data_IF_597405025472
#
_entry.id   IF_597405025472
#
_cell.length_a   1.000
_cell.length_b   1.000
_cell.length_c   1.000
_cell.angle_alpha   90.00
_cell.angle_beta   90.00
_cell.angle_gamma   90.00
#
_symmetry.space_group_name_H-M   'P 1'
#
loop_
_entity.id
_entity.type
_entity.pdbx_description
1 polymer ?
#
# COMPACT_ATOMS: atom_id res chain seq x y z
N UNK A 1 -10.28 -6.63 -5.71
CA UNK A 1 -9.81 -7.27 -6.55
C UNK A 1 -9.50 -8.72 -5.82
N UNK A 2 -9.70 -10.03 -6.45
CA UNK A 2 -9.45 -11.32 -5.81
C UNK A 2 -8.24 -11.75 -6.41
N UNK A 3 -7.08 -11.47 -5.08
CA UNK A 3 -5.90 -12.60 -4.92
C UNK A 3 -5.20 -13.45 -6.29
N UNK A 4 -5.03 -12.47 -7.26
CA UNK A 4 -4.36 -12.56 -8.37
C UNK A 4 -3.35 -12.56 -8.54
N UNK A 5 -3.07 -10.90 -8.36
CA UNK A 5 -2.67 -9.97 -8.42
C UNK A 5 -2.17 -9.22 -7.13
N UNK A 6 -0.61 -8.47 -7.21
CA UNK A 6 -0.05 -7.91 -5.61
C UNK A 6 0.41 -9.62 -4.78
N UNK A 7 0.24 -10.98 -5.24
CA UNK A 7 0.68 -11.82 -4.50
C UNK A 7 1.91 -11.27 -3.43
N UNK A 8 1.85 -11.63 -2.05
CA UNK A 8 3.09 -12.16 -1.45
C UNK A 8 4.27 -13.17 -1.87
N UNK A 9 4.08 -14.66 -2.06
CA UNK A 9 5.28 -15.19 -2.48
C UNK A 9 4.99 -15.53 -3.69
N UNK A 10 5.81 -15.03 -4.97
CA UNK A 10 5.57 -15.06 -6.19
C UNK A 10 6.66 -13.93 -7.05
N UNK A 11 6.75 -14.30 -8.07
CA UNK A 11 7.74 -13.66 -8.76
C UNK A 11 7.07 -12.54 -9.33
N UNK A 12 6.04 -12.73 -10.08
CA UNK A 12 4.31 -12.12 -10.69
C UNK A 12 4.37 -11.17 -9.62
N UNK A 13 4.33 -11.75 -8.31
CA UNK A 13 4.16 -10.33 -7.47
C UNK A 13 4.72 -9.02 -7.25
N UNK A 14 6.02 -9.85 -7.53
CA UNK A 14 6.97 -8.72 -7.26
C UNK A 14 6.81 -7.64 -8.22
N UNK A 15 6.20 -8.15 -9.26
CA UNK A 15 6.28 -7.04 -10.94
C UNK A 15 4.55 -6.33 -10.54
N UNK A 16 4.25 -6.75 -9.91
CA UNK A 16 2.57 -6.30 -9.60
C UNK A 16 3.00 -5.49 -8.49
N UNK A 17 3.80 -5.60 -7.49
CA UNK A 17 4.01 -4.23 -7.09
C UNK A 17 4.74 -3.44 -7.33
N UNK A 18 5.99 -3.67 -8.10
CA UNK A 18 6.71 -2.66 -8.74
C UNK A 18 5.74 -1.60 -10.10
N UNK A 19 4.57 -2.60 -10.36
CA UNK A 19 4.27 -1.93 -11.55
C UNK A 19 3.26 -0.13 -11.18
N UNK A 20 3.20 -0.02 -9.85
CA UNK A 20 2.17 0.76 -9.32
C UNK A 20 2.91 1.75 -9.90
N UNK A 21 4.23 1.98 -9.61
CA UNK A 21 5.16 3.47 -9.49
C UNK A 21 5.59 3.58 -11.37
N UNK A 22 4.93 5.04 -11.66
CA UNK A 22 5.83 5.81 -12.50
C UNK A 22 7.15 5.49 -12.75
N UNK A 23 7.78 5.97 -13.98
CA UNK A 23 9.10 6.02 -14.21
C UNK A 23 9.75 7.37 -13.18
N UNK A 24 10.65 7.21 -12.37
CA UNK A 24 10.87 8.06 -11.30
C UNK A 24 10.37 7.65 -9.90
N UNK A 25 9.75 6.96 -10.13
CA UNK A 25 9.14 6.50 -8.61
C UNK A 25 8.00 7.25 -7.57
N UNK A 26 7.47 7.95 -8.59
CA UNK A 26 6.88 9.10 -7.71
C UNK A 26 7.16 10.35 -7.49
N UNK A 27 8.05 10.96 -7.81
CA UNK A 27 9.05 11.95 -7.28
C UNK A 27 8.37 13.26 -8.58
N UNK A 28 7.83 14.28 -8.10
CA UNK A 28 7.65 15.40 -8.88
C UNK A 28 8.98 16.41 -8.18
N UNK A 29 9.30 17.18 -9.30
CA UNK A 29 10.54 18.15 -8.81
C UNK A 29 10.33 19.98 -8.96
N UNK A 30 10.21 20.79 -8.16
CA UNK A 30 9.61 21.86 -8.45
C UNK A 30 10.26 23.19 -8.41
N UNK A 31 9.93 23.78 -9.06
CA UNK A 31 10.66 25.39 -8.67
C UNK A 31 11.99 25.42 -8.84
N UNK A 32 12.87 27.05 -9.25
CA UNK A 32 13.89 26.96 -9.70
C UNK A 32 15.08 26.58 -9.59
N UNK A 33 15.37 25.94 -8.07
CA UNK A 33 16.09 24.64 -7.48
C UNK A 33 16.05 23.26 -7.63
N UNK A 34 14.63 23.00 -8.59
CA UNK A 34 14.29 21.86 -8.55
C UNK A 34 14.16 20.71 -7.21
N UNK A 35 13.53 21.06 -6.40
CA UNK A 35 13.34 20.46 -5.09
C UNK A 35 12.27 19.85 -5.37
N UNK A 36 12.83 18.31 -4.70
CA UNK A 36 12.21 17.28 -4.76
C UNK A 36 11.37 16.71 -4.12
N UNK A 37 9.90 16.21 -4.27
CA UNK A 37 8.88 15.89 -3.57
C UNK A 37 8.04 14.79 -4.07
N UNK A 38 8.17 14.16 -2.86
CA UNK A 38 6.73 12.51 -3.29
C UNK A 38 5.72 13.10 -2.89
N UNK A 39 4.83 12.37 -4.33
CA UNK A 39 3.45 12.15 -4.48
C UNK A 39 3.22 11.50 -2.82
N UNK A 40 2.12 11.73 -2.20
CA UNK A 40 1.65 10.65 -1.21
C UNK A 40 1.07 9.67 -1.29
N UNK A 41 0.07 9.08 -2.60
CA UNK A 41 -0.65 8.34 -3.07
C UNK A 41 1.14 7.24 -3.43
N UNK A 42 2.36 7.36 -3.59
CA UNK A 42 3.32 6.54 -4.28
C UNK A 42 4.16 6.29 -3.09
N UNK A 43 4.37 6.81 -1.66
CA UNK A 43 4.71 6.50 -0.78
C UNK A 43 4.02 5.89 -0.02
N UNK A 44 2.73 5.82 -0.04
CA UNK A 44 1.34 4.85 0.63
C UNK A 44 1.83 3.53 -0.11
N UNK A 45 1.83 3.41 -1.08
CA UNK A 45 1.71 2.28 -1.73
C UNK A 45 3.39 1.79 -1.46
N UNK A 46 4.99 2.40 -1.37
CA UNK A 46 5.91 2.13 -0.94
C UNK A 46 6.29 1.49 0.53
N UNK A 47 5.00 1.70 1.14
CA UNK A 47 4.85 1.27 2.28
C UNK A 47 4.52 -0.23 2.63
N UNK A 48 3.47 -0.79 2.37
CA UNK A 48 3.26 -1.86 1.77
C UNK A 48 4.26 -2.72 1.24
N UNK A 49 4.91 -2.41 0.58
CA UNK A 49 5.53 -2.89 -0.41
C UNK A 49 6.70 -3.48 0.42
N UNK A 50 7.62 -2.34 1.06
CA UNK A 50 8.59 -2.34 2.13
C UNK A 50 8.28 -3.64 3.32
N UNK A 51 6.59 -3.66 3.66
CA UNK A 51 6.10 -4.42 5.00
C UNK A 51 6.52 -5.91 4.23
N UNK A 52 5.82 -6.59 2.68
CA UNK A 52 5.73 -7.34 2.15
C UNK A 52 7.31 -8.42 1.78
N UNK A 53 8.40 -6.80 1.66
CA UNK A 53 9.65 -7.42 1.62
C UNK A 53 10.61 -7.60 2.92
N UNK A 54 9.78 -7.29 4.00
CA UNK A 54 10.47 -7.53 5.51
C UNK A 54 9.76 -8.82 5.90
N UNK A 55 8.22 -9.29 5.57
CA UNK A 55 7.78 -10.20 5.87
C UNK A 55 8.21 -11.64 5.14
N UNK A 56 9.12 -11.37 3.84
CA UNK A 56 9.43 -12.12 3.36
C UNK A 56 11.33 -12.66 3.53
N UNK A 57 11.73 -11.59 4.18
CA UNK A 57 12.96 -11.21 4.59
C UNK A 57 13.33 -12.00 6.14
N UNK A 58 11.92 -12.05 6.73
CA UNK A 58 11.63 -12.32 8.04
C UNK A 58 12.63 -11.25 8.99
N UNK A 59 12.71 -9.64 8.26
CA UNK A 59 13.34 -8.77 9.67
C UNK A 59 13.53 -7.28 9.31
N UNK A 60 12.39 -6.55 10.05
CA UNK A 60 12.08 -5.43 10.54
C UNK A 60 13.37 -4.60 10.73
N UNK A 61 13.03 -3.68 9.82
CA UNK A 61 13.91 -2.40 9.99
C UNK A 61 13.79 -1.10 10.55
N UNK A 62 14.55 -0.34 10.49
CA UNK A 62 14.69 1.58 10.88
C UNK A 62 13.03 1.47 9.64
N UNK A 63 13.24 1.44 8.43
CA UNK A 63 12.44 1.37 7.44
C UNK A 63 11.24 1.23 7.69
N UNK A 64 10.87 -0.33 7.74
CA UNK A 64 9.50 -0.86 8.56
C UNK A 64 8.86 0.08 9.19
N UNK A 65 9.63 0.55 10.32
CA UNK A 65 9.31 1.49 11.65
C UNK A 65 8.59 2.61 11.00
N UNK A 66 9.41 3.14 10.16
CA UNK A 66 8.87 4.45 9.67
C UNK A 66 7.55 4.37 8.67
N UNK A 67 7.63 3.44 7.71
CA UNK A 67 6.45 3.26 6.95
C UNK A 67 5.27 2.34 8.12
N UNK A 68 5.59 1.60 9.50
CA UNK A 68 3.95 1.88 9.79
C UNK A 68 3.60 3.07 10.50
N UNK A 69 4.46 3.98 11.12
CA UNK A 69 3.81 5.10 11.26
C UNK A 69 3.19 5.90 10.04
N UNK A 70 4.08 5.93 9.45
CA UNK A 70 3.34 7.04 7.75
C UNK A 70 2.11 6.43 7.10
N UNK A 71 1.88 4.66 7.24
CA UNK A 71 0.60 4.28 7.34
C UNK A 71 -0.35 4.49 8.34
N UNK A 72 -0.58 4.90 9.29
CA UNK A 72 -0.67 4.63 10.87
C UNK A 72 -1.56 6.11 10.45
N UNK A 73 -0.67 7.08 9.94
CA UNK A 73 -1.32 8.53 10.02
C UNK A 73 -1.83 8.84 8.82
N UNK A 74 -1.56 8.28 7.59
CA UNK A 74 -2.52 8.07 6.15
C UNK A 74 -4.19 7.86 6.76
N UNK A 75 -3.90 6.30 7.80
CA UNK A 75 -5.25 5.92 7.91
C UNK A 75 -6.40 6.85 9.08
N UNK A 76 -5.41 7.51 9.65
CA UNK A 76 -6.09 8.74 10.67
C UNK A 76 -6.22 9.88 10.11
N UNK A 77 -5.85 10.61 8.53
CA UNK A 77 -6.06 11.08 7.84
C UNK A 77 -7.47 10.98 7.03
N UNK A 78 -7.32 9.86 6.06
CA UNK A 78 -8.71 9.64 6.05
C UNK A 78 -9.14 8.62 6.34
N UNK A 79 -10.05 8.25 7.25
CA UNK A 79 -10.95 7.04 7.95
C UNK A 79 -11.56 6.65 7.39
N UNK A 80 -11.83 5.90 7.13
CA UNK A 80 -12.70 4.59 6.33
C UNK A 80 -13.93 4.22 7.89
N UNK A 81 -14.92 4.81 7.62
CA UNK A 81 -16.14 4.76 8.80
C UNK A 81 -17.37 3.55 8.46
N UNK A 82 -16.62 2.71 7.63
CA UNK A 82 -17.82 1.82 7.12
C UNK A 82 -17.75 0.27 7.90
N UNK A 83 -18.87 -0.01 7.93
CA UNK A 83 -18.33 -1.06 8.41
C UNK A 83 -18.58 -2.45 7.92
N UNK A 84 -17.50 -2.87 8.27
CA UNK A 84 -17.27 -4.23 7.79
C UNK A 84 -17.41 -5.40 8.27
N UNK A 85 -18.44 -6.64 7.64
CA UNK A 85 -18.86 -7.94 8.40
C UNK A 85 -17.35 -8.92 8.93
N UNK A 86 -17.62 -9.15 10.27
CA UNK A 86 -16.04 -10.28 9.99
C UNK A 86 -16.94 -11.97 9.35
N UNK A 87 -16.38 -12.32 8.89
CA UNK A 87 -16.53 -13.22 8.34
C UNK A 87 -15.51 -14.74 8.46
N UNK A 88 -16.19 -15.43 9.15
CA UNK A 88 -15.26 -16.25 10.16
C UNK A 88 -14.92 -17.53 8.66
N UNK A 89 -13.89 -18.03 8.59
CA UNK A 89 -13.10 -18.38 7.43
C UNK A 89 -12.97 -20.31 7.74
N UNK A 90 -13.43 -21.23 7.39
CA UNK A 90 -12.96 -22.28 7.95
C UNK A 90 -11.44 -22.88 7.78
N UNK A 91 -10.76 -23.09 8.14
CA UNK A 91 -9.51 -23.55 8.44
C UNK A 91 -8.48 -21.89 7.88
N UNK A 92 -8.98 -21.04 8.28
CA UNK A 92 -8.12 -19.30 7.95
C UNK A 92 -8.05 -19.18 9.50
N UNK A 93 -7.22 -18.84 10.09
CA UNK A 93 -7.28 -18.49 11.96
C UNK A 93 -7.36 -16.74 11.90
N UNK A 94 -7.60 -16.15 10.75
CA UNK A 94 -7.36 -14.55 10.05
C UNK A 94 -9.39 -15.04 9.72
N UNK A 95 -10.18 -13.91 10.39
CA UNK A 95 -11.30 -13.74 9.65
C UNK A 95 -11.33 -12.84 8.14
N UNK A 96 -11.97 -13.38 7.48
CA UNK A 96 -12.04 -12.04 6.53
C UNK A 96 -13.37 -10.94 6.37
N UNK A 97 -13.05 -9.79 5.99
CA UNK A 97 -13.69 -8.48 5.96
C UNK A 97 -14.08 -8.06 4.51
N UNK A 98 -14.54 -9.15 3.70
CA UNK A 98 -14.86 -8.81 2.02
C UNK A 98 -16.82 -8.92 2.32
N UNK A 99 -17.02 -8.07 0.66
CA UNK A 99 -18.29 -7.37 0.48
C UNK A 99 -19.00 -6.66 0.77
N UNK A 100 -18.21 -5.42 1.53
CA UNK A 100 -18.43 -4.01 1.67
C UNK A 100 -17.84 -3.10 0.52
N UNK A 101 -18.93 -2.13 0.04
CA UNK A 101 -18.36 -1.15 -1.16
C UNK A 101 -17.49 -0.14 -0.06
N UNK A 102 -16.71 0.50 -0.33
CA UNK A 102 -15.59 1.65 0.37
C UNK A 102 -15.64 2.31 -1.00
N UNK A 103 -15.76 3.85 -0.40
CA UNK A 103 -15.17 5.29 -1.39
C UNK A 103 -14.15 5.75 -1.68
N UNK A 104 -13.45 4.90 -2.42
CA UNK A 104 -12.22 5.77 -2.82
C UNK A 104 -12.44 6.93 -3.66
N UNK A 105 -11.34 7.92 -3.67
CA UNK A 105 -10.46 8.48 -4.33
C UNK A 105 -10.09 8.29 -5.56
N UNK A 106 -10.52 8.93 -6.84
CA UNK A 106 -10.50 8.81 -7.74
C UNK A 106 -8.70 8.79 -8.28
N UNK A 107 -8.38 7.89 -8.09
CA UNK A 107 -6.63 7.60 -8.04
C UNK A 107 -5.90 7.99 -9.61
N UNK A 108 -6.68 7.78 -10.55
CA UNK A 108 -6.47 7.93 -11.85
C UNK A 108 -6.22 9.41 -12.65
N UNK A 109 -6.66 10.21 -11.23
CA UNK A 109 -5.90 11.85 -11.45
C UNK A 109 -4.68 11.92 -11.31
N UNK A 110 -3.52 11.07 -10.92
CA UNK A 110 -2.56 10.82 -10.99
C UNK A 110 -1.57 10.22 -12.02
N UNK A 111 -2.60 9.62 -13.14
CA UNK A 111 -1.71 8.78 -14.24
C UNK A 111 -2.25 9.39 -15.55
#
# INVERSE_FOLDING_TARGET
EETVHYRVYSNGGAQDWESIFPPGGGFIYLGPQDRPFGLSMYHQHHCPMSLREAAIAGKATGHVFHCLSYLRQMVLCEADATLEPVIPVPDNPCAEYIGVAHVCRDWTQVY
#
